data_IF_741071124630
#
_entry.id   IF_741071124630
#
_cell.length_a   1.000
_cell.length_b   1.000
_cell.length_c   1.000
_cell.angle_alpha   90.00
_cell.angle_beta   90.00
_cell.angle_gamma   90.00
#
_symmetry.space_group_name_H-M   'P 1'
#
loop_
_entity.id
_entity.type
_entity.pdbx_description
1 polymer ?
#
# COMPACT_ATOMS: atom_id res chain seq x y z
N UNK A 1 2.49 -15.02 -17.46
CA UNK A 1 1.34 -14.41 -16.71
C UNK A 1 0.47 -15.49 -15.63
N UNK A 2 0.53 -14.75 -14.44
CA UNK A 2 -0.17 -15.22 -13.14
C UNK A 2 -1.68 -15.38 -13.76
N UNK A 3 -2.28 -15.80 -14.20
CA UNK A 3 -3.89 -16.24 -14.20
C UNK A 3 -4.16 -15.89 -12.55
N UNK A 4 -4.23 -14.47 -12.23
CA UNK A 4 -5.58 -14.44 -10.59
C UNK A 4 -6.67 -14.74 -11.63
N UNK A 5 -7.56 -15.47 -11.01
CA UNK A 5 -8.99 -15.46 -11.99
C UNK A 5 -9.85 -14.81 -11.47
N UNK A 6 -10.92 -13.75 -11.66
CA UNK A 6 -11.93 -13.17 -11.11
C UNK A 6 -12.88 -13.60 -10.93
N UNK A 7 -13.26 -14.91 -10.31
CA UNK A 7 -14.72 -15.43 -10.54
C UNK A 7 -15.72 -14.33 -9.99
N UNK A 8 -16.56 -14.49 -11.00
CA UNK A 8 -17.48 -13.77 -11.02
C UNK A 8 -18.92 -13.65 -9.89
N UNK A 9 -18.75 -15.03 -9.33
CA UNK A 9 -19.74 -15.85 -7.96
C UNK A 9 -19.00 -15.37 -6.82
N UNK A 10 -18.08 -15.09 -6.75
CA UNK A 10 -17.57 -15.28 -5.01
C UNK A 10 -18.20 -13.69 -4.50
N UNK A 11 -18.16 -14.10 -3.00
CA UNK A 11 -18.81 -12.84 -2.08
C UNK A 11 -17.66 -11.73 -2.08
N UNK A 12 -18.60 -10.84 -1.52
CA UNK A 12 -17.45 -9.59 -1.54
C UNK A 12 -17.38 -9.54 -0.12
N UNK A 13 -15.95 -8.95 -0.07
CA UNK A 13 -15.50 -9.18 1.58
C UNK A 13 -16.49 -7.71 2.52
N UNK A 14 -16.60 -8.12 3.34
CA UNK A 14 -17.00 -7.49 4.82
C UNK A 14 -16.59 -7.56 5.64
N UNK A 15 -15.55 -6.18 5.88
CA UNK A 15 -14.65 -5.58 6.78
C UNK A 15 -15.40 -5.31 7.79
N UNK A 16 -14.84 -5.80 9.23
CA UNK A 16 -15.79 -5.38 10.44
C UNK A 16 -14.31 -4.26 11.41
N UNK A 17 -12.76 -5.08 11.54
CA UNK A 17 -12.13 -4.80 12.48
C UNK A 17 -10.81 -4.45 11.72
N UNK A 18 -10.63 -5.42 9.91
CA UNK A 18 -10.02 -5.94 9.44
C UNK A 18 -8.06 -6.22 9.98
N UNK A 19 -8.50 -7.12 10.95
CA UNK A 19 -7.76 -8.07 11.24
C UNK A 19 -7.36 -8.58 10.07
N UNK A 20 -5.83 -8.99 10.21
CA UNK A 20 -4.86 -10.05 9.25
C UNK A 20 -4.89 -11.23 9.39
N UNK A 21 -4.69 -12.56 9.03
CA UNK A 21 -4.34 -13.05 9.57
C UNK A 21 -3.63 -13.97 8.54
N UNK A 22 -2.35 -14.85 8.55
CA UNK A 22 -1.53 -15.69 7.84
C UNK A 22 -1.24 -16.95 8.30
N UNK A 23 -1.87 -17.90 7.98
CA UNK A 23 -1.70 -19.12 8.31
C UNK A 23 -0.80 -20.16 7.70
N UNK A 24 0.45 -20.74 7.95
CA UNK A 24 1.12 -21.35 6.88
C UNK A 24 2.01 -21.06 5.02
N UNK A 25 1.92 -19.69 4.76
CA UNK A 25 1.79 -19.42 4.25
C UNK A 25 3.01 -19.28 2.85
N UNK A 26 3.52 -20.46 2.33
CA UNK A 26 4.73 -20.28 1.44
C UNK A 26 4.29 -19.67 -0.23
N UNK A 27 5.59 -19.29 -0.41
CA UNK A 27 5.39 -18.26 -1.82
C UNK A 27 6.36 -18.23 -2.49
N UNK A 28 6.57 -18.98 -3.75
CA UNK A 28 8.26 -18.78 -4.47
C UNK A 28 7.16 -17.99 -6.14
N UNK A 29 8.06 -17.37 -6.65
CA UNK A 29 8.07 -16.66 -8.02
C UNK A 29 8.84 -17.74 -8.69
N UNK A 30 7.58 -17.38 -10.13
CA UNK A 30 8.11 -18.44 -10.82
C UNK A 30 9.45 -18.58 -11.11
N UNK A 31 10.16 -17.77 -11.44
CA UNK A 31 11.81 -17.89 -11.98
C UNK A 31 12.52 -17.98 -10.70
N UNK A 32 12.16 -18.05 -9.68
CA UNK A 32 13.65 -18.61 -8.60
C UNK A 32 13.51 -19.86 -8.50
N UNK A 33 14.45 -20.51 -7.86
CA UNK A 33 15.13 -21.29 -7.39
C UNK A 33 14.62 -21.73 -5.59
N UNK A 34 14.64 -20.47 -4.82
CA UNK A 34 14.21 -20.28 -3.45
C UNK A 34 12.73 -19.56 -3.15
N UNK A 35 12.35 -20.34 -2.23
CA UNK A 35 10.73 -19.38 -1.85
C UNK A 35 11.12 -18.16 -1.42
N UNK A 36 10.47 -17.34 -1.65
CA UNK A 36 10.37 -16.11 -1.06
C UNK A 36 9.57 -15.88 0.49
N UNK A 37 8.80 -16.73 0.71
CA UNK A 37 8.17 -16.74 1.87
C UNK A 37 7.84 -18.18 1.87
N UNK A 38 8.46 -18.87 3.21
CA UNK A 38 8.30 -19.90 3.92
C UNK A 38 7.71 -20.35 5.34
N UNK A 39 6.40 -20.80 4.76
CA UNK A 39 5.15 -21.19 5.92
C UNK A 39 5.31 -20.11 7.38
N UNK A 40 5.34 -18.56 6.44
CA UNK A 40 4.98 -17.62 7.86
C UNK A 40 3.55 -17.98 8.79
N UNK A 41 3.68 -17.78 9.89
CA UNK A 41 2.42 -17.25 11.09
C UNK A 41 2.25 -16.12 11.23
N UNK A 42 1.25 -15.22 10.73
CA UNK A 42 1.68 -13.76 11.57
C UNK A 42 -0.02 -13.67 11.60
N UNK A 43 -0.26 -12.81 12.88
CA UNK A 43 -1.40 -12.10 12.91
C UNK A 43 -1.54 -10.60 13.05
N UNK A 44 -1.92 -9.89 12.44
CA UNK A 44 -1.89 -8.38 12.70
C UNK A 44 -3.23 -7.59 12.87
N UNK A 45 -3.14 -7.46 13.82
CA UNK A 45 -4.48 -6.62 14.80
C UNK A 45 -5.05 -5.54 14.20
N UNK A 46 -6.36 -4.92 13.77
CA UNK A 46 -6.75 -3.97 12.66
C UNK A 46 -6.92 -2.96 13.62
N UNK A 47 -6.75 -2.31 12.43
CA UNK A 47 -6.54 -0.37 13.24
C UNK A 47 -4.94 -0.14 13.68
N UNK A 48 -4.03 -1.03 13.59
CA UNK A 48 -2.79 -0.96 14.01
C UNK A 48 -2.05 -0.95 12.72
N UNK A 49 -0.93 -0.29 13.42
CA UNK A 49 0.53 -0.45 12.50
C UNK A 49 1.22 -1.15 12.82
N UNK A 50 1.48 -1.97 11.85
CA UNK A 50 2.58 -3.27 11.77
C UNK A 50 3.99 -2.78 10.88
N UNK A 51 5.13 -2.69 10.95
CA UNK A 51 6.35 -3.32 10.88
C UNK A 51 6.82 -3.91 10.45
N UNK A 52 7.51 -4.09 8.82
CA UNK A 52 7.97 -5.61 8.30
C UNK A 52 9.58 -4.80 8.27
N UNK A 53 10.57 -5.41 9.11
CA UNK A 53 11.86 -5.03 8.95
C UNK A 53 12.77 -6.09 8.22
N UNK A 54 14.17 -6.03 7.99
CA UNK A 54 15.06 -7.40 7.80
C UNK A 54 15.77 -6.55 6.59
N UNK A 55 16.53 -7.28 5.65
CA UNK A 55 17.29 -6.91 4.53
C UNK A 55 16.97 -7.12 3.36
N UNK A 56 17.18 -6.30 2.19
CA UNK A 56 16.36 -6.61 0.83
C UNK A 56 16.71 -7.68 0.50
N UNK A 57 15.45 -8.49 -0.01
CA UNK A 57 15.22 -9.67 -0.35
C UNK A 57 14.83 -10.52 0.39
N UNK A 58 14.60 -10.24 1.89
CA UNK A 58 14.60 -10.94 2.74
C UNK A 58 12.65 -11.59 2.51
N UNK A 59 11.93 -11.00 1.87
CA UNK A 59 10.73 -11.24 1.73
C UNK A 59 9.19 -10.41 1.97
N UNK A 60 9.83 -8.72 2.72
CA UNK A 60 9.27 -8.30 2.91
C UNK A 60 7.95 -7.82 1.91
N UNK A 61 8.10 -7.39 0.59
CA UNK A 61 7.28 -6.69 -0.48
C UNK A 61 6.66 -7.57 -1.01
N UNK A 62 6.96 -9.25 -0.75
CA UNK A 62 6.26 -10.26 -1.16
C UNK A 62 5.08 -10.55 -0.15
N UNK A 63 5.25 -10.46 1.18
CA UNK A 63 4.34 -10.36 2.13
C UNK A 63 3.16 -9.29 2.07
N UNK A 64 3.38 -8.17 1.04
CA UNK A 64 2.46 -7.08 0.97
C UNK A 64 1.82 -7.44 -0.28
N UNK A 65 2.61 -8.07 -0.94
CA UNK A 65 1.87 -8.10 -2.63
C UNK A 65 0.54 -9.04 -2.80
N UNK A 66 1.12 -10.66 -1.41
CA UNK A 66 -0.03 -11.56 -1.15
C UNK A 66 -1.27 -10.63 -0.56
N UNK A 67 -1.53 -9.81 0.09
CA UNK A 67 -2.63 -9.38 0.66
C UNK A 67 -3.74 -8.92 -0.28
N UNK A 68 -3.27 -8.01 -1.47
CA UNK A 68 -4.28 -7.35 -2.80
C UNK A 68 -4.16 -8.72 -3.83
N UNK A 69 -3.85 -9.93 -3.46
CA UNK A 69 -3.65 -11.45 -4.28
C UNK A 69 -3.21 -10.35 -5.53
N UNK A 70 -1.41 -10.15 -5.67
CA UNK A 70 -1.44 -10.15 -7.06
C UNK A 70 -0.44 -11.30 -7.61
N UNK A 71 -0.55 -12.54 -6.06
CA UNK A 71 0.09 -13.44 -6.43
C UNK A 71 -0.74 -14.34 -5.60
N UNK A 72 -1.06 -15.31 -6.01
CA UNK A 72 -1.90 -16.09 -4.46
C UNK A 72 -0.36 -17.25 -4.35
N UNK A 73 -0.76 -17.69 -2.28
CA UNK A 73 0.24 -18.54 -2.27
C UNK A 73 0.17 -19.92 -2.78
N UNK A 74 1.28 -20.36 -2.68
CA UNK A 74 1.38 -22.12 -3.54
C UNK A 74 0.30 -22.89 -2.24
N UNK A 75 1.62 -22.51 -0.54
CA UNK A 75 0.57 -23.30 0.41
C UNK A 75 0.72 -22.08 1.44
N UNK A 76 -0.83 -23.01 2.17
CA UNK A 76 -1.33 -21.96 3.70
C UNK A 76 -2.58 -21.00 2.53
N UNK A 77 -3.18 -19.97 3.96
CA UNK A 77 -3.90 -19.00 4.15
C UNK A 77 -4.12 -18.10 4.05
N UNK A 78 -4.38 -16.83 3.55
CA UNK A 78 -4.69 -15.37 4.22
C UNK A 78 -6.12 -15.09 4.58
N UNK A 79 -6.11 -14.62 5.41
CA UNK A 79 -7.59 -14.21 6.07
C UNK A 79 -7.60 -11.97 5.93
N UNK A 80 -8.69 -12.02 6.21
CA UNK A 80 -8.96 -10.46 6.76
C UNK A 80 -9.97 -10.71 7.43
N UNK A 81 -10.34 -10.41 8.70
CA UNK A 81 -11.55 -10.62 9.65
C UNK A 81 -12.38 -12.36 9.38
N UNK A 82 -11.67 -12.98 9.69
CA UNK A 82 -11.68 -14.52 9.32
C UNK A 82 -12.32 -14.96 7.29
N UNK A 83 -12.09 -13.95 6.76
CA UNK A 83 -12.63 -14.06 5.18
C UNK A 83 -11.42 -14.53 4.51
N UNK A 84 -11.71 -15.98 4.42
CA UNK A 84 -10.16 -16.44 3.39
C UNK A 84 -10.70 -15.34 1.96
N UNK A 85 -9.21 -15.05 1.78
CA UNK A 85 -9.03 -14.32 0.91
C UNK A 85 -9.04 -14.69 -0.80
N UNK A 86 -8.94 -16.07 -0.79
CA UNK A 86 -9.22 -16.65 -1.86
C UNK A 86 -10.49 -17.15 -2.59
N UNK A 87 -11.43 -16.89 -1.40
CA UNK A 87 -12.64 -16.90 -1.76
C UNK A 87 -13.39 -15.65 -1.49
N UNK A 88 -13.28 -14.48 -2.01
CA UNK A 88 -13.38 -13.10 -1.86
C UNK A 88 -13.34 -12.46 -3.25
N UNK A 89 -14.32 -11.83 -3.58
CA UNK A 89 -14.30 -11.23 -4.97
C UNK A 89 -12.68 -10.37 -5.19
N UNK A 90 -12.23 -10.77 -6.01
CA UNK A 90 -11.08 -9.98 -6.46
C UNK A 90 -11.22 -8.18 -6.84
N UNK A 91 -12.50 -7.86 -6.86
CA UNK A 91 -12.46 -6.12 -7.46
C UNK A 91 -12.98 -5.87 -5.37
N UNK A 92 -13.40 -6.80 -4.99
CA UNK A 92 -14.36 -6.43 -3.53
C UNK A 92 -13.02 -6.29 -2.59
N UNK A 93 -12.42 -7.11 -2.61
CA UNK A 93 -10.65 -7.07 -1.92
C UNK A 93 -10.52 -6.26 -1.67
N UNK A 94 -9.72 -5.83 -3.31
CA UNK A 94 -9.16 -4.47 -4.08
C UNK A 94 -9.52 -3.14 -3.70
N UNK A 95 -10.64 -3.00 -3.48
CA UNK A 95 -11.27 -2.10 -3.42
C UNK A 95 -10.61 -1.35 -1.85
N UNK A 96 -11.10 -2.32 -0.84
CA UNK A 96 -10.85 -2.23 0.93
C UNK A 96 -9.47 -2.40 1.18
N UNK A 97 -8.28 -2.77 0.02
CA UNK A 97 -6.60 -2.20 0.25
C UNK A 97 -5.73 -1.19 -0.87
N UNK A 98 -5.69 -0.11 0.42
CA UNK A 98 -4.72 1.31 -0.72
C UNK A 98 -3.30 0.61 -0.79
N UNK A 99 -2.52 0.56 -1.76
CA UNK A 99 -0.96 0.13 -1.93
C UNK A 99 0.22 1.96 -2.21
N UNK A 100 0.95 2.00 -1.04
CA UNK A 100 1.74 3.12 -1.51
C UNK A 100 2.75 2.62 -2.08
N UNK A 101 3.26 2.01 -3.36
CA UNK A 101 4.45 1.82 -3.72
C UNK A 101 5.51 2.61 -3.74
N UNK A 102 6.91 2.12 -3.52
CA UNK A 102 8.11 2.92 -3.59
C UNK A 102 8.28 3.03 -5.39
N UNK A 103 7.79 2.76 -6.02
CA UNK A 103 7.73 2.77 -7.43
C UNK A 103 6.40 3.26 -7.95
N UNK A 104 6.31 4.67 -8.15
CA UNK A 104 4.95 5.28 -8.43
C UNK A 104 4.45 5.32 -9.96
N UNK A 105 3.75 4.87 -9.95
CA UNK A 105 3.50 5.05 -11.38
C UNK A 105 2.25 5.98 -11.65
N UNK A 106 2.60 7.01 -12.21
CA UNK A 106 1.43 8.12 -12.70
C UNK A 106 1.34 7.90 -14.04
N UNK A 107 0.23 8.15 -14.66
CA UNK A 107 -0.38 7.79 -16.16
C UNK A 107 0.06 9.81 -17.06
N UNK A 108 0.07 9.46 -17.99
CA UNK A 108 0.25 10.57 -18.93
C UNK A 108 -0.99 10.93 -18.61
N UNK A 109 -1.69 12.26 -17.99
CA UNK A 109 -2.40 12.62 -18.19
C UNK A 109 -2.59 14.30 -16.79
N UNK A 110 -3.66 14.27 -16.76
CA UNK A 110 -3.36 15.86 -15.58
C UNK A 110 -3.46 15.27 -14.25
N UNK A 111 -3.12 15.88 -12.55
CA UNK A 111 -2.64 16.01 -11.79
C UNK A 111 -3.90 15.27 -10.90
N UNK A 112 -5.16 16.21 -11.81
CA UNK A 112 -6.50 15.57 -11.17
C UNK A 112 -7.15 14.52 -11.45
N UNK A 113 -6.90 14.20 -13.40
CA UNK A 113 -6.98 13.01 -13.50
C UNK A 113 -6.17 11.94 -12.49
N UNK A 114 -5.25 11.89 -12.02
CA UNK A 114 -4.35 10.72 -11.53
C UNK A 114 -4.40 10.64 -10.43
N UNK A 115 -5.11 11.66 -9.97
CA UNK A 115 -5.89 11.36 -8.05
C UNK A 115 -7.17 10.88 -8.25
N UNK A 116 -7.60 11.24 -9.32
CA UNK A 116 -9.45 10.59 -9.20
C UNK A 116 -9.36 9.06 -10.28
N UNK A 117 -8.31 8.38 -10.28
CA UNK A 117 -8.27 7.11 -10.82
C UNK A 117 -7.92 6.17 -9.18
N UNK A 118 -8.71 7.11 -8.64
CA UNK A 118 -8.74 6.14 -6.79
C UNK A 118 -10.23 5.64 -6.76
N UNK A 119 -10.73 6.62 -7.20
CA UNK A 119 -12.54 7.03 -7.34
C UNK A 119 -12.85 7.28 -8.36
N UNK A 120 -13.32 6.74 -9.19
CA UNK A 120 -13.73 7.71 -10.74
C UNK A 120 -15.22 8.45 -10.48
N UNK A 121 -15.54 8.04 -9.22
CA UNK A 121 -17.13 9.29 -8.82
C UNK A 121 -16.54 9.97 -8.14
N UNK A 122 -15.43 10.40 -7.10
CA UNK A 122 -14.75 11.46 -6.97
C UNK A 122 -15.46 12.54 -7.51
N UNK A 123 -16.30 13.50 -6.39
CA UNK A 123 -15.87 15.03 -6.63
C UNK A 123 -14.81 16.09 -6.67
N UNK A 124 -14.55 17.10 -7.49
CA UNK A 124 -13.42 17.95 -7.14
C UNK A 124 -13.18 18.24 -5.96
N UNK A 125 -14.08 18.50 -4.88
CA UNK A 125 -13.81 18.85 -3.56
C UNK A 125 -13.11 17.80 -3.03
N UNK A 126 -13.43 16.51 -3.03
CA UNK A 126 -12.92 15.23 -2.85
C UNK A 126 -11.46 15.28 -2.96
N UNK A 127 -11.18 15.54 -4.22
CA UNK A 127 -9.94 15.54 -4.71
C UNK A 127 -8.79 16.41 -4.36
N UNK A 128 -9.50 17.97 -4.40
CA UNK A 128 -8.70 18.91 -3.33
C UNK A 128 -8.23 18.55 -2.06
N UNK A 129 -9.34 17.89 -1.17
CA UNK A 129 -9.48 17.99 0.56
C UNK A 129 -8.06 16.67 0.34
N UNK A 130 -8.25 15.58 -0.40
CA UNK A 130 -7.58 14.86 -0.37
C UNK A 130 -5.80 15.30 -0.54
N UNK A 131 -5.53 15.80 -1.65
CA UNK A 131 -4.71 16.61 -1.71
C UNK A 131 -4.39 17.33 -0.77
N UNK A 132 -4.82 18.02 -0.12
CA UNK A 132 -4.77 19.27 1.36
C UNK A 132 -4.06 18.21 2.23
N UNK A 133 -4.75 17.28 2.82
CA UNK A 133 -4.25 16.15 3.41
C UNK A 133 -3.05 15.10 2.97
N UNK A 134 -2.45 15.17 1.98
CA UNK A 134 -1.55 14.74 1.12
C UNK A 134 -0.70 15.62 0.87
N UNK A 135 -0.53 17.11 1.76
CA UNK A 135 -0.03 18.12 1.16
C UNK A 135 0.86 18.25 0.17
N UNK A 136 0.29 17.97 -1.03
CA UNK A 136 0.05 18.09 -2.65
C UNK A 136 -0.74 19.14 -2.68
N UNK A 137 -1.53 19.82 -2.72
CA UNK A 137 -2.18 20.96 -2.69
C UNK A 137 -1.64 22.48 -2.92
N UNK A 138 -0.59 22.44 -1.76
CA UNK A 138 0.06 23.87 -2.08
C UNK A 138 1.39 23.49 -3.18
N UNK A 139 2.04 22.86 -3.85
CA UNK A 139 2.82 22.28 -4.65
C UNK A 139 1.77 22.58 -6.08
N UNK A 140 0.04 22.09 -5.79
CA UNK A 140 -0.47 21.67 -7.06
C UNK A 140 -0.73 23.13 -7.83
N UNK A 141 -1.29 23.99 -6.56
CA UNK A 141 -1.84 25.49 -6.73
C UNK A 141 -0.64 26.84 -7.63
N UNK A 142 0.65 26.08 -7.00
CA UNK A 142 1.74 26.62 -7.83
C UNK A 142 2.21 26.35 -8.86
N UNK A 143 1.42 25.43 -9.69
CA UNK A 143 1.81 25.41 -11.49
C UNK A 143 0.88 25.88 -12.10
N UNK A 144 0.88 26.57 -12.92
CA UNK A 144 0.49 27.16 -14.20
C UNK A 144 -0.99 26.52 -14.09
N UNK A 145 -1.31 25.25 -14.75
CA UNK A 145 -2.38 24.88 -14.74
C UNK A 145 -3.42 24.16 -13.89
N UNK A 146 -2.65 24.41 -12.27
CA UNK A 146 -2.97 24.00 -10.81
C UNK A 146 -3.30 22.41 -11.16
N UNK A 147 -4.33 22.09 -10.95
CA UNK A 147 -5.09 20.69 -10.74
C UNK A 147 -5.27 19.90 -12.29
N UNK A 148 -5.34 20.88 -12.99
CA UNK A 148 -5.56 20.57 -15.12
C UNK A 148 -3.79 20.42 -15.78
N UNK A 149 -3.04 20.63 -14.74
CA UNK A 149 -1.54 20.20 -15.40
C UNK A 149 -1.09 18.88 -15.26
N UNK A 150 -0.91 18.93 -17.05
CA UNK A 150 -0.39 17.81 -17.66
C UNK A 150 1.20 17.21 -17.19
N UNK A 151 1.41 16.03 -16.45
CA UNK A 151 2.51 15.82 -15.59
C UNK A 151 3.41 14.91 -16.36
N UNK A 152 2.69 14.43 -17.74
CA UNK A 152 3.72 13.50 -18.66
C UNK A 152 3.71 11.89 -18.02
N UNK A 153 4.35 11.19 -19.20
CA UNK A 153 4.74 10.07 -18.68
C UNK A 153 5.80 9.61 -17.55
N UNK A 154 5.32 8.76 -16.73
CA UNK A 154 5.51 8.71 -15.07
C UNK A 154 5.52 10.00 -14.34
N UNK A 155 5.12 10.76 -14.83
CA UNK A 155 5.25 12.09 -13.84
C UNK A 155 6.57 12.93 -14.01
N UNK A 156 7.58 12.66 -15.11
CA UNK A 156 8.30 13.18 -15.24
C UNK A 156 8.88 14.97 -14.97
N UNK A 157 8.09 15.58 -15.13
CA UNK A 157 7.92 17.45 -14.58
C UNK A 157 7.72 17.26 -13.17
N UNK A 158 7.42 16.04 -12.47
CA UNK A 158 7.14 15.80 -11.23
C UNK A 158 8.68 15.68 -10.23
N UNK A 159 9.07 16.14 -8.85
CA UNK A 159 9.65 15.72 -7.82
C UNK A 159 9.49 14.41 -7.50
N UNK A 160 10.30 13.38 -7.00
CA UNK A 160 9.83 12.30 -6.26
C UNK A 160 8.68 12.45 -5.20
N UNK A 161 9.43 13.67 -4.45
CA UNK A 161 8.26 14.01 -3.40
C UNK A 161 6.90 14.58 -3.49
N UNK A 162 6.70 14.92 -5.17
CA UNK A 162 5.55 15.18 -5.65
C UNK A 162 5.24 14.80 -6.37
N UNK A 163 5.34 13.31 -6.31
CA UNK A 163 4.96 12.04 -7.13
C UNK A 163 4.39 11.30 -5.83
N UNK A 164 5.26 11.28 -4.45
CA UNK A 164 4.66 10.85 -3.22
C UNK A 164 3.28 10.99 -3.11
N UNK A 165 3.35 12.45 -2.51
CA UNK A 165 2.14 13.00 -2.05
C UNK A 165 0.92 12.52 -3.10
N UNK A 166 1.38 12.90 -4.45
CA UNK A 166 0.09 12.54 -5.27
C UNK A 166 -0.33 10.69 -4.93
N UNK A 167 0.64 9.87 -5.16
CA UNK A 167 0.46 8.26 -4.67
C UNK A 167 -0.53 8.47 -3.42
N UNK A 168 -0.37 9.87 -2.10
CA UNK A 168 -0.61 8.93 -0.77
C UNK A 168 -2.02 9.79 -1.43
N UNK A 169 -2.57 10.94 -1.96
CA UNK A 169 -3.47 11.91 -1.96
C UNK A 169 -4.56 10.59 -2.81
N UNK A 170 -4.27 9.71 -4.17
CA UNK A 170 -4.44 8.59 -4.30
C UNK A 170 -5.77 7.65 -3.20
N UNK A 171 -4.05 7.30 -2.08
CA UNK A 171 -5.02 6.30 -0.84
C UNK A 171 -5.76 7.14 -0.23
N UNK A 172 -5.56 8.42 0.25
CA UNK A 172 -6.69 8.88 0.99
C UNK A 172 -7.63 9.11 0.49
N UNK A 173 -7.72 9.16 -1.23
CA UNK A 173 -9.35 9.68 -1.91
C UNK A 173 -9.91 8.03 -2.05
N UNK A 174 -9.35 7.19 -1.95
CA UNK A 174 -9.81 5.53 -1.89
C UNK A 174 -10.69 5.41 -0.70
N UNK A 175 -10.35 6.03 0.29
CA UNK A 175 -10.82 5.30 1.56
C UNK A 175 -10.82 3.82 2.44
N UNK A 176 -9.78 3.22 1.97
CA UNK A 176 -9.55 1.97 2.20
C UNK A 176 -9.30 1.39 3.88
N UNK A 177 -9.76 0.90 4.25
CA UNK A 177 -9.63 0.59 5.96
C UNK A 177 -8.41 -0.28 6.14
N UNK A 178 -7.71 -0.73 5.15
CA UNK A 178 -6.47 -1.55 4.83
C UNK A 178 -5.09 -0.40 4.06
N UNK A 179 -4.32 -0.02 4.31
CA UNK A 179 -2.96 0.93 4.01
C UNK A 179 -2.01 -0.47 4.00
N UNK A 180 -1.17 -0.19 2.44
CA UNK A 180 -0.25 -0.80 2.58
C UNK A 180 1.14 -0.29 1.85
N UNK A 181 1.96 -0.20 2.67
CA UNK A 181 3.30 1.13 2.25
C UNK A 181 4.51 0.22 2.32
N UNK A 182 4.64 0.44 1.04
CA UNK A 182 6.11 -0.49 0.80
C UNK A 182 7.16 0.93 0.34
N UNK A 183 8.02 1.07 1.35
CA UNK A 183 9.45 1.94 1.07
C UNK A 183 9.25 3.60 0.94
N UNK A 184 7.51 4.05 1.28
CA UNK A 184 7.32 5.34 0.75
C UNK A 184 7.66 6.41 1.24
N UNK A 185 9.27 6.55 1.70
CA UNK A 185 9.94 7.63 1.62
C UNK A 185 11.57 7.39 1.83
N UNK A 186 12.08 6.68 1.29
CA UNK A 186 13.33 6.01 0.90
C UNK A 186 14.19 7.12 -0.09
N UNK A 187 13.22 7.29 -0.78
CA UNK A 187 14.29 8.62 -1.71
C UNK A 187 13.89 9.71 -1.56
N UNK A 188 13.66 9.78 -0.55
CA UNK A 188 13.45 11.44 -0.61
C UNK A 188 14.92 12.47 0.08
N UNK A 189 14.67 13.99 0.19
CA UNK A 189 15.34 14.63 0.55
C UNK A 189 14.35 15.12 1.91
N UNK A 190 15.72 15.53 2.96
CA UNK A 190 15.00 15.69 4.30
C UNK A 190 13.89 16.42 4.47
N UNK A 191 13.75 17.53 3.88
CA UNK A 191 12.25 18.50 3.61
C UNK A 191 11.01 17.42 3.35
N UNK A 192 11.31 17.48 1.87
CA UNK A 192 10.31 16.15 1.29
C UNK A 192 9.62 15.19 2.55
N UNK A 193 10.56 14.44 2.91
CA UNK A 193 10.45 13.57 3.98
C UNK A 193 9.87 13.89 4.86
N UNK A 194 9.90 14.63 5.88
CA UNK A 194 9.13 15.51 6.75
C UNK A 194 7.42 15.64 6.67
N UNK A 195 7.43 16.02 5.30
CA UNK A 195 5.93 16.22 4.33
C UNK A 195 5.34 15.30 4.58
N UNK A 196 6.16 14.65 3.56
CA UNK A 196 5.32 12.94 3.18
C UNK A 196 5.66 12.13 4.44
N UNK A 197 6.13 12.43 5.78
CA UNK A 197 5.88 11.32 6.55
C UNK A 197 4.45 11.99 7.45
N UNK A 198 4.20 13.46 7.35
CA UNK A 198 2.73 13.86 7.75
C UNK A 198 1.57 13.15 7.49
N UNK A 199 1.97 13.44 5.94
CA UNK A 199 0.97 13.17 5.18
C UNK A 199 0.45 11.58 5.16
N UNK A 200 1.83 10.43 5.44
CA UNK A 200 1.51 9.10 5.86
C UNK A 200 0.81 8.97 7.17
N UNK A 201 1.14 9.99 7.95
CA UNK A 201 0.36 9.89 9.49
C UNK A 201 -0.77 9.91 9.40
N UNK A 202 -1.56 11.16 8.36
CA UNK A 202 -2.78 11.18 8.30
C UNK A 202 -3.71 10.11 7.30
N UNK A 203 -2.96 9.68 6.40
CA UNK A 203 -3.79 8.64 5.79
C UNK A 203 -3.73 7.46 6.81
N UNK A 204 -2.82 6.84 7.62
CA UNK A 204 -2.34 5.44 8.54
C UNK A 204 -3.58 5.74 9.77
N UNK A 205 -4.18 6.82 10.13
CA UNK A 205 -4.87 6.93 11.18
C UNK A 205 -6.55 6.08 11.24
N UNK A 206 -6.56 5.32 12.26
CA UNK A 206 -7.77 4.42 12.32
C UNK A 206 -8.03 3.50 11.52
N UNK A 207 -6.42 3.18 10.55
CA UNK A 207 -5.99 2.03 9.86
C UNK A 207 -5.39 1.02 10.00
N UNK A 208 -5.97 -0.06 9.15
CA UNK A 208 -4.91 -1.17 9.32
C UNK A 208 -4.15 -1.00 8.65
N UNK A 209 -2.49 -0.75 9.23
CA UNK A 209 -1.49 -0.39 8.22
C UNK A 209 -0.02 -1.43 7.99
N UNK A 210 -0.01 -1.76 7.13
CA UNK A 210 1.22 -2.67 7.05
C UNK A 210 2.34 -1.83 6.22
N UNK A 211 3.51 -2.01 7.16
CA UNK A 211 4.47 -0.96 6.35
C UNK A 211 5.94 -1.74 6.54
N UNK A 212 6.65 -1.51 5.16
CA UNK A 212 7.89 -1.98 5.35
C UNK A 212 8.87 -0.83 5.63
N UNK A 213 9.74 -1.00 6.72
CA UNK A 213 10.29 0.17 7.14
C UNK A 213 12.02 0.17 6.93
N UNK A 214 12.29 0.99 6.49
CA UNK A 214 13.77 1.21 6.43
C UNK A 214 14.54 2.35 7.35
N UNK A 215 13.28 3.09 7.67
CA UNK A 215 13.88 4.12 8.67
C UNK A 215 13.08 4.20 10.20
N UNK A 216 14.36 4.69 11.24
CA UNK A 216 14.25 4.24 12.76
C UNK A 216 12.87 5.19 13.02
N UNK A 217 12.13 6.35 12.43
CA UNK A 217 10.84 6.89 12.87
C UNK A 217 9.64 6.15 12.34
N UNK A 218 9.61 5.56 11.03
CA UNK A 218 8.79 4.26 10.87
C UNK A 218 8.68 3.62 11.58
N UNK A 219 9.53 2.73 12.24
CA UNK A 219 9.92 1.36 13.16
C UNK A 219 8.81 2.30 14.87
N UNK A 220 9.84 3.58 15.13
CA UNK A 220 9.21 3.88 16.65
C UNK A 220 7.56 4.13 16.56
N UNK A 221 6.78 4.18 15.70
CA UNK A 221 5.53 4.43 15.27
C UNK A 221 4.73 3.42 15.24
N UNK A 222 5.50 2.48 15.03
CA UNK A 222 4.72 1.09 15.10
C UNK A 222 4.65 0.23 16.19
N UNK A 223 3.02 -0.07 15.86
CA UNK A 223 2.42 -1.28 17.28
C UNK A 223 3.15 -2.80 17.23
N UNK A 224 3.49 -2.83 16.62
CA UNK A 224 3.94 -4.17 16.40
C UNK A 224 5.05 -3.98 15.05
N UNK A 225 6.28 -5.03 15.51
CA UNK A 225 7.55 -5.26 14.37
C UNK A 225 7.50 -6.60 14.22
N UNK A 226 7.60 -7.20 12.81
CA UNK A 226 8.26 -8.44 12.32
C UNK A 226 9.65 -8.62 12.23
N UNK A 227 10.41 -9.34 12.41
CA UNK A 227 11.69 -9.34 11.95
C UNK A 227 11.63 -10.78 10.54
N UNK A 228 11.76 -9.74 9.54
CA UNK A 228 11.84 -10.86 8.18
C UNK A 228 13.37 -10.98 8.19
N UNK A 229 13.72 -12.54 7.92
CA UNK A 229 14.96 -13.41 7.22
C UNK A 229 14.88 -14.92 6.29
N UNK A 230 15.49 -14.03 5.15
CA UNK A 230 14.96 -15.39 3.86
C UNK A 230 13.70 -16.57 4.28
N UNK A 231 12.81 -15.27 3.87
CA UNK A 231 11.14 -15.89 3.55
C UNK A 231 10.32 -16.02 4.99
N UNK A 232 11.00 -15.79 6.53
CA UNK A 232 10.74 -16.46 7.41
C UNK A 232 10.63 -15.61 8.39
N UNK A 233 9.99 -15.46 9.63
CA UNK A 233 9.65 -14.54 10.55
C UNK A 233 10.42 -15.41 11.69
N UNK A 234 11.72 -14.42 11.87
CA UNK A 234 12.57 -14.55 13.02
C UNK A 234 12.26 -13.99 14.50
N UNK A 235 11.75 -12.81 14.80
CA UNK A 235 11.28 -12.19 15.58
C UNK A 235 9.88 -11.06 15.35
N UNK A 236 9.57 -11.01 16.84
CA UNK A 236 8.04 -10.15 16.67
C UNK A 236 8.29 -9.16 18.09
N UNK A 237 7.96 -8.23 18.04
CA UNK A 237 8.23 -7.42 19.54
C UNK A 237 7.07 -5.94 19.02
#
# INVERSE_FOLDING_TARGET
>A
PINIKNENNLPSISIKNSDIEFKDVSFKYLNTKDKAINKINLKIQGRSMTAFVGHSGAGKSTIINLLPRFYDPQNGKIFIDDQDIKNINLNSLRKNISLVSQDIILFDDTIRANIAYANDSATDKEVVKACEFAAADEFIKKLPNGYETMIGENGIRLSGGQKQRISIARAILKHSPIILLDEATSSLDAESEKIVQNAITNLTKDKTTLVIAHRLSTIHNADKIFVVKDGLIINSG
#
